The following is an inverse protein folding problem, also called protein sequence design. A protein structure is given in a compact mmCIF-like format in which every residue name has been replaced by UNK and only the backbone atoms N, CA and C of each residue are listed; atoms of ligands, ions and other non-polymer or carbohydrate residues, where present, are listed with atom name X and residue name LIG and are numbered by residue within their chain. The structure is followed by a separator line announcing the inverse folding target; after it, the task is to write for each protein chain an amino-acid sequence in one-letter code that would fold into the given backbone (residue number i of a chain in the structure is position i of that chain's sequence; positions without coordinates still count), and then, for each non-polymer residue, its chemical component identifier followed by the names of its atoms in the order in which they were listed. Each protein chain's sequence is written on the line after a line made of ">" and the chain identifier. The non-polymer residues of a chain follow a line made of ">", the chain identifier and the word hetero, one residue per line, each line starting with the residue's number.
data_IF_263207733957
#
_entry.id   IF_263207733957
#
_cell.length_a   1.000
_cell.length_b   1.000
_cell.length_c   1.000
_cell.angle_alpha   90.00
_cell.angle_beta   90.00
_cell.angle_gamma   90.00
#
_symmetry.space_group_name_H-M   'P 1'
#
loop_
_entity.id
_entity.type
_entity.pdbx_description
1 polymer ?
#
# COMPACT_ATOMS: atom_id res chain seq x y z
N UNK A 1 17.52 28.20 44.51
CA UNK A 1 17.40 26.84 44.16
C UNK A 1 16.46 26.69 43.56
N UNK A 2 15.13 28.06 43.38
CA UNK A 2 13.86 27.12 43.21
C UNK A 2 14.14 27.54 41.41
N UNK A 3 14.98 27.96 41.10
CA UNK A 3 15.32 28.53 39.88
C UNK A 3 15.94 27.62 38.50
N UNK A 4 16.28 26.75 38.24
CA UNK A 4 17.02 24.76 38.17
C UNK A 4 15.79 24.40 38.13
N UNK A 5 14.67 24.56 38.92
CA UNK A 5 13.86 23.50 38.98
C UNK A 5 12.51 23.64 37.63
N UNK A 6 12.59 25.19 37.59
CA UNK A 6 11.61 25.56 36.51
C UNK A 6 12.38 25.30 35.37
N UNK A 7 13.79 25.55 34.91
CA UNK A 7 14.68 25.22 33.99
C UNK A 7 14.09 24.03 33.19
N UNK A 8 14.31 22.92 34.11
CA UNK A 8 14.10 21.50 34.44
C UNK A 8 13.32 20.86 33.55
N UNK A 9 11.78 21.32 34.02
CA UNK A 9 10.59 20.96 33.42
C UNK A 9 10.29 21.50 32.40
N UNK A 10 10.81 23.21 32.15
CA UNK A 10 10.79 23.68 30.66
C UNK A 10 11.05 22.47 29.54
N UNK A 11 12.39 21.99 29.66
CA UNK A 11 13.46 21.14 28.70
C UNK A 11 12.68 20.28 28.78
N UNK A 12 12.23 19.56 29.67
CA UNK A 12 11.23 18.44 29.91
C UNK A 12 9.51 18.25 29.08
N UNK A 13 9.30 19.52 29.22
CA UNK A 13 8.07 19.77 28.36
C UNK A 13 8.36 19.73 26.56
N UNK A 14 9.62 20.38 26.35
CA UNK A 14 10.35 20.90 24.71
C UNK A 14 10.80 19.21 24.57
N UNK A 15 11.49 18.08 25.10
CA UNK A 15 11.83 16.91 24.68
C UNK A 15 10.50 15.95 24.09
N UNK A 16 9.38 16.16 25.05
CA UNK A 16 8.02 14.98 25.28
C UNK A 16 7.55 15.75 23.39
N UNK A 17 7.77 17.10 23.17
CA UNK A 17 7.31 17.54 21.50
C UNK A 17 7.81 17.27 21.02
N UNK A 18 9.57 16.82 21.27
CA UNK A 18 10.20 16.02 19.98
C UNK A 18 10.18 14.62 19.57
N UNK A 19 9.51 13.83 20.54
CA UNK A 19 9.07 12.52 20.82
C UNK A 19 8.29 11.88 19.47
N UNK A 20 6.99 13.16 19.48
CA UNK A 20 6.05 12.60 18.11
C UNK A 20 6.33 12.73 16.93
N UNK A 21 7.84 13.04 16.58
CA UNK A 21 8.34 13.15 15.44
C UNK A 21 9.02 11.86 14.87
N UNK A 22 8.85 10.93 15.76
CA UNK A 22 9.60 9.73 15.90
C UNK A 22 9.43 8.61 14.36
N UNK A 23 9.34 9.56 13.20
CA UNK A 23 9.39 8.31 11.71
C UNK A 23 10.30 6.84 12.26
N UNK A 24 8.69 6.08 12.52
CA UNK A 24 9.93 4.85 12.48
C UNK A 24 10.64 4.25 11.80
N UNK A 25 12.21 4.00 11.81
CA UNK A 25 13.08 2.88 10.89
C UNK A 25 13.23 1.75 11.50
N UNK A 26 12.11 1.16 11.85
CA UNK A 26 12.33 -0.13 12.96
C UNK A 26 10.93 -1.06 12.17
N UNK A 27 11.07 -2.50 12.59
CA UNK A 27 9.86 -3.59 11.79
C UNK A 27 7.98 -2.84 12.15
N UNK A 28 8.26 -1.81 12.90
CA UNK A 28 6.91 -1.43 12.92
C UNK A 28 6.36 -0.19 11.42
N UNK A 29 7.95 0.24 11.33
CA UNK A 29 7.82 1.10 9.30
C UNK A 29 7.18 -0.12 8.19
N UNK A 30 7.98 -1.08 8.23
CA UNK A 30 7.58 -2.27 7.47
C UNK A 30 6.73 -2.74 7.56
N UNK A 31 5.36 -2.72 8.76
CA UNK A 31 4.34 -3.53 9.00
C UNK A 31 3.38 -1.96 8.47
N UNK A 32 3.39 -1.31 8.81
CA UNK A 32 2.62 -0.11 8.29
C UNK A 32 2.76 0.58 6.59
N UNK A 33 3.83 0.07 6.13
CA UNK A 33 4.10 -0.25 5.09
C UNK A 33 2.79 -1.45 4.16
N UNK A 34 3.19 -1.95 4.51
CA UNK A 34 2.57 -3.61 4.05
C UNK A 34 1.40 -3.55 4.68
N UNK A 35 0.42 -2.73 5.41
CA UNK A 35 -0.58 -2.52 5.68
C UNK A 35 -1.44 -1.90 4.42
N UNK A 36 -0.76 -0.63 4.09
CA UNK A 36 -1.54 -0.65 2.70
C UNK A 36 -1.92 -1.00 1.39
N UNK A 37 -0.85 -1.84 1.18
CA UNK A 37 -0.98 -3.32 0.19
C UNK A 37 -1.99 -4.10 0.78
N UNK A 38 -1.98 -4.75 2.07
CA UNK A 38 -3.33 -5.83 2.65
C UNK A 38 -2.28 -6.87 1.99
N UNK A 39 -2.42 -8.04 2.75
CA UNK A 39 -1.54 -9.78 2.67
C UNK A 39 -2.64 -10.05 0.82
N UNK A 40 -3.54 -9.71 0.61
CA UNK A 40 -3.83 -10.60 -0.96
C UNK A 40 -3.03 -9.53 -1.41
N UNK A 41 -3.08 -8.74 -2.29
CA UNK A 41 -2.21 -7.78 -2.87
C UNK A 41 -0.74 -8.35 -2.88
N UNK A 42 -0.35 -7.86 -1.76
CA UNK A 42 1.69 -7.90 -1.34
C UNK A 42 1.53 -9.73 -2.08
N UNK A 43 0.37 -10.82 -1.56
CA UNK A 43 0.96 -11.99 -2.41
C UNK A 43 0.95 -12.08 -3.51
N UNK A 44 0.15 -11.57 -4.46
CA UNK A 44 -0.11 -11.24 -5.73
C UNK A 44 1.49 -10.50 -6.86
N UNK A 45 1.21 -9.14 -5.85
CA UNK A 45 2.79 -8.55 -6.48
C UNK A 45 4.13 -9.68 -6.33
N UNK A 46 3.92 -9.94 -5.08
CA UNK A 46 5.60 -10.86 -4.98
C UNK A 46 5.47 -12.50 -5.79
N UNK A 47 3.89 -13.18 -5.85
CA UNK A 47 3.82 -13.74 -6.85
C UNK A 47 4.37 -13.58 -8.07
N UNK A 48 3.95 -12.37 -9.10
CA UNK A 48 4.34 -11.82 -10.22
C UNK A 48 5.95 -11.60 -10.30
N UNK A 49 6.27 -11.17 -8.99
CA UNK A 49 7.82 -10.31 -8.92
C UNK A 49 8.83 -11.48 -8.78
N UNK A 50 8.31 -12.46 -8.42
CA UNK A 50 9.27 -13.79 -8.18
C UNK A 50 9.30 -15.14 -9.23
N UNK A 51 7.88 -15.25 -9.40
CA UNK A 51 7.52 -16.49 -10.27
C UNK A 51 6.89 -15.79 -11.48
N UNK A 52 6.12 -14.93 -11.75
CA UNK A 52 5.86 -14.52 -12.62
C UNK A 52 4.15 -15.33 -13.18
N UNK A 53 3.96 -15.39 -12.34
CA UNK A 53 2.88 -16.64 -12.21
C UNK A 53 1.78 -15.81 -11.90
N UNK A 54 1.80 -14.46 -11.54
CA UNK A 54 0.24 -13.96 -11.54
C UNK A 54 -0.12 -12.96 -12.18
N UNK A 55 -0.97 -12.02 -12.00
CA UNK A 55 -0.89 -10.53 -12.59
C UNK A 55 -1.53 -9.73 -12.00
N UNK A 56 -0.76 -8.52 -11.26
CA UNK A 56 -1.47 -7.12 -10.73
C UNK A 56 -2.11 -6.96 -11.45
N UNK A 57 -3.41 -6.90 -10.47
CA UNK A 57 -4.86 -6.17 -11.09
C UNK A 57 -5.04 -4.56 -10.71
N UNK A 58 -5.64 -3.80 -11.21
CA UNK A 58 -5.88 -2.35 -11.19
C UNK A 58 -5.97 -1.95 -9.35
N UNK A 59 -7.29 -3.08 -8.64
CA UNK A 59 -7.14 -2.53 -7.84
C UNK A 59 -5.67 -2.38 -6.38
N UNK A 60 -4.64 -4.04 -7.07
CA UNK A 60 -3.66 -4.24 -6.42
C UNK A 60 -2.59 -2.79 -6.42
N UNK A 61 -2.85 -2.58 -8.19
CA UNK A 61 -2.04 -1.32 -8.73
C UNK A 61 -2.61 -0.07 -7.62
N UNK A 62 -3.23 -0.24 -7.50
CA UNK A 62 -4.38 1.14 -6.53
C UNK A 62 -3.44 1.65 -5.04
N UNK A 63 -4.09 0.06 -4.38
CA UNK A 63 -2.90 -0.14 -2.80
C UNK A 63 -1.64 0.55 -2.99
N UNK A 64 -1.10 -0.67 -4.08
CA UNK A 64 0.52 -0.15 -4.55
C UNK A 64 1.45 1.21 -4.13
N UNK A 65 0.48 1.65 -5.39
CA UNK A 65 0.56 3.05 -5.53
C UNK A 65 0.39 4.27 -4.25
N UNK A 66 -0.76 3.95 -3.56
CA UNK A 66 -0.98 4.45 -2.22
C UNK A 66 -0.06 3.97 -0.96
N UNK A 67 0.41 3.10 -1.52
CA UNK A 67 1.81 2.85 -0.18
C UNK A 67 2.90 3.78 -0.20
N UNK A 68 3.08 3.87 -1.55
CA UNK A 68 4.22 5.32 -1.92
C UNK A 68 5.91 4.53 -2.00
N UNK A 69 6.25 5.73 -2.87
CA UNK A 69 7.95 5.19 -3.16
C UNK A 69 8.99 5.09 -2.44
N UNK A 70 8.63 5.89 -0.76
CA UNK A 70 9.69 5.53 0.14
C UNK A 70 9.88 4.19 1.16
N UNK A 71 7.94 3.58 1.02
CA UNK A 71 8.03 2.20 1.86
C UNK A 71 7.99 1.47 0.47
N UNK A 72 8.35 1.58 -0.97
CA UNK A 72 8.24 0.33 -1.88
C UNK A 72 9.94 0.14 -1.87
N UNK A 73 10.72 1.13 -2.00
CA UNK A 73 12.60 1.57 -1.63
C UNK A 73 13.04 0.82 -0.43
N UNK A 74 12.55 1.21 0.38
CA UNK A 74 12.67 0.42 1.39
C UNK A 74 12.26 -1.07 1.88
N UNK A 75 11.41 -1.42 1.21
CA UNK A 75 10.57 -2.60 1.55
C UNK A 75 11.71 -3.57 0.83
N UNK A 76 11.76 -2.77 -0.80
CA UNK A 76 12.37 -3.98 -1.91
C UNK A 76 14.17 -4.05 -1.07
N UNK A 77 15.02 -2.90 -0.70
CA UNK A 77 15.98 -3.68 -0.36
C UNK A 77 15.97 -4.36 0.86
N UNK A 78 15.32 -4.60 1.87
CA UNK A 78 15.01 -5.02 3.03
C UNK A 78 15.18 -6.67 2.46
N UNK A 79 13.78 -7.06 1.28
CA UNK A 79 13.53 -8.05 1.12
C UNK A 79 14.61 -8.91 0.19
N UNK A 80 15.52 -7.74 -0.60
CA UNK A 80 16.81 -8.37 -1.34
C UNK A 80 18.01 -8.62 -0.60
N UNK A 81 18.19 -8.17 0.80
CA UNK A 81 18.77 -8.54 1.62
C UNK A 81 18.61 -10.16 2.42
N UNK A 82 17.50 -10.50 1.89
CA UNK A 82 16.88 -11.63 2.63
C UNK A 82 17.75 -12.93 1.85
N UNK A 83 18.12 -14.04 2.40
CA UNK A 83 18.96 -15.17 2.18
C UNK A 83 18.75 -15.70 0.45
N UNK A 84 16.97 -15.99 0.44
CA UNK A 84 16.60 -16.91 -0.88
C UNK A 84 16.33 -15.84 -1.76
N UNK A 85 16.76 -14.53 -1.93
CA UNK A 85 16.59 -13.44 -2.65
C UNK A 85 17.56 -12.90 -2.93
N UNK A 86 18.93 -13.25 -2.47
CA UNK A 86 20.16 -12.55 -2.76
C UNK A 86 20.42 -13.04 -4.27
N UNK A 87 20.47 -13.75 -4.78
CA UNK A 87 20.74 -14.43 -6.01
C UNK A 87 20.00 -13.70 -6.99
N UNK A 88 19.16 -13.89 -6.94
CA UNK A 88 17.93 -12.96 -7.92
C UNK A 88 17.75 -11.78 -7.74
N UNK A 89 18.14 -11.00 -7.10
CA UNK A 89 18.47 -9.34 -7.15
C UNK A 89 17.95 -8.72 -8.27
N UNK A 90 18.46 -8.87 -9.17
CA UNK A 90 18.96 -8.04 -9.97
C UNK A 90 17.80 -8.31 -11.17
N UNK A 91 17.26 -9.79 -10.95
CA UNK A 91 15.77 -10.38 -11.78
C UNK A 91 14.63 -9.35 -10.91
N UNK A 92 14.75 -9.66 -9.66
CA UNK A 92 13.15 -9.21 -8.83
C UNK A 92 13.73 -7.33 -8.98
N UNK A 93 14.44 -6.96 -8.82
CA UNK A 93 14.34 -5.50 -9.28
C UNK A 93 14.42 -5.06 -10.57
N UNK A 94 13.92 -5.85 -11.86
CA UNK A 94 13.96 -5.26 -13.08
C UNK A 94 12.41 -5.84 -12.68
N UNK A 95 11.67 -6.74 -12.80
CA UNK A 95 10.28 -7.45 -12.76
C UNK A 95 9.51 -6.46 -11.51
N UNK A 96 9.97 -5.80 -10.16
CA UNK A 96 8.94 -4.98 -9.60
C UNK A 96 9.12 -3.64 -10.34
N UNK A 97 10.21 -3.42 -10.89
CA UNK A 97 10.57 -1.87 -12.10
C UNK A 97 8.82 -2.08 -12.95
N UNK A 98 9.06 -3.21 -13.35
CA UNK A 98 7.81 -3.83 -14.87
C UNK A 98 6.58 -3.44 -13.72
N UNK A 99 6.45 -4.08 -12.69
CA UNK A 99 5.33 -3.80 -12.30
C UNK A 99 4.76 -2.59 -11.64
N UNK A 100 5.95 -1.54 -11.30
CA UNK A 100 5.49 -0.11 -10.60
C UNK A 100 5.25 0.74 -11.88
N UNK A 101 5.94 0.52 -13.15
CA UNK A 101 5.49 1.01 -14.59
C UNK A 101 3.92 0.72 -14.79
N UNK A 102 3.68 -0.53 -14.60
CA UNK A 102 2.32 -1.02 -15.04
C UNK A 102 1.49 -0.37 -14.05
N UNK A 103 1.44 -0.25 -13.57
CA UNK A 103 0.63 0.22 -12.12
C UNK A 103 0.50 1.99 -12.06
N UNK A 104 1.59 2.10 -12.57
CA UNK A 104 1.84 3.61 -12.94
C UNK A 104 0.93 4.35 -13.90
N UNK A 105 0.90 3.60 -15.30
CA UNK A 105 0.29 3.71 -15.94
C UNK A 105 -1.51 3.09 -15.79
N UNK A 106 -1.93 2.34 -15.39
CA UNK A 106 -2.84 2.06 -14.71
C UNK A 106 -4.11 3.40 -13.83
N UNK A 107 -3.15 3.97 -12.91
CA UNK A 107 -3.46 4.99 -12.60
C UNK A 107 -3.55 6.24 -13.20
N UNK A 108 -2.92 6.47 -13.96
CA UNK A 108 -2.95 7.51 -14.84
C UNK A 108 -4.36 7.69 -16.11
N UNK A 109 -4.71 6.01 -16.31
CA UNK A 109 -5.61 5.76 -17.07
C UNK A 109 -7.33 5.16 -16.21
N UNK A 110 -7.22 5.66 -14.94
CA UNK A 110 -8.22 5.62 -13.95
C UNK A 110 -8.59 3.86 -14.10
N UNK A 111 -8.48 3.13 -14.34
CA UNK A 111 -8.16 1.70 -13.95
C UNK A 111 -8.12 0.97 -12.88
N UNK A 112 -9.23 1.59 -11.80
CA UNK A 112 -8.62 1.08 -10.54
C UNK A 112 -9.12 1.84 -9.18
N UNK A 113 -10.14 2.59 -9.89
CA UNK A 113 -11.20 3.33 -8.54
C UNK A 113 -12.72 2.89 -8.17
N UNK A 114 -13.01 1.70 -8.73
CA UNK A 114 -14.39 0.99 -8.81
C UNK A 114 -14.32 -0.36 -8.74
N UNK A 115 -14.08 -0.78 -7.29
CA UNK A 115 -14.48 -2.20 -6.83
C UNK A 115 -14.28 -2.64 -5.18
N UNK A 116 -14.86 -1.59 -4.60
CA UNK A 116 -14.92 -1.91 -3.14
C UNK A 116 -16.44 -2.21 -3.67
N UNK A 117 -17.51 -3.21 -2.87
CA UNK A 117 -18.80 -3.37 -2.71
C UNK A 117 -19.29 -4.33 -3.85
N UNK A 118 -19.02 -5.41 -3.20
CA UNK A 118 -20.02 -6.71 -3.54
C UNK A 118 -19.62 -7.73 -3.17
N UNK A 119 -19.56 -8.21 -1.41
CA UNK A 119 -19.42 -9.15 -0.71
C UNK A 119 -20.87 -9.12 -0.07
N UNK A 120 -22.06 -9.34 -0.94
CA UNK A 120 -23.45 -9.63 -0.41
C UNK A 120 -23.56 -10.92 -1.36
N UNK A 121 -23.60 -11.76 -0.38
CA UNK A 121 -24.60 -12.68 -0.69
C UNK A 121 -26.56 -12.91 -0.22
N UNK A 122 -27.01 -12.75 -1.28
CA UNK A 122 -28.33 -12.13 -1.14
C UNK A 122 -29.30 -13.34 -1.64
N UNK A 123 -29.92 -14.08 -0.95
CA UNK A 123 -30.66 -15.51 -1.16
C UNK A 123 -31.84 -14.81 -0.85
N UNK A 124 -32.82 -14.76 -2.25
CA UNK A 124 -34.01 -14.91 -2.51
C UNK A 124 -34.82 -13.19 -2.06
N UNK A 125 -35.75 -13.03 -3.14
CA UNK A 125 -36.53 -11.96 -2.81
C UNK A 125 -36.44 -10.53 -3.01
N UNK A 126 -37.17 -9.90 -4.73
CA UNK A 126 -37.25 -8.66 -5.27
C UNK A 126 -36.22 -7.87 -5.37
N UNK A 127 -35.68 -7.19 -6.65
CA UNK A 127 -36.02 -6.18 -7.21
C UNK A 127 -35.50 -5.89 -8.54
N UNK A 128 -36.67 -5.18 -9.21
CA UNK A 128 -36.84 -5.04 -10.51
C UNK A 128 -36.53 -4.09 -10.56
N UNK A 129 -35.65 -3.24 -9.88
CA UNK A 129 -36.09 -1.49 -9.59
C UNK A 129 -34.14 -1.03 -10.17
N UNK A 130 -33.06 -1.73 -10.19
CA UNK A 130 -31.89 -1.33 -10.17
C UNK A 130 -31.59 -1.44 -11.58
N UNK A 131 -32.03 -1.60 -12.99
CA UNK A 131 -31.75 -1.81 -13.84
C UNK A 131 -32.23 -0.22 -15.20
N UNK A 132 -33.04 0.18 -14.15
CA UNK A 132 -33.70 0.98 -15.15
C UNK A 132 -33.06 2.43 -14.73
N UNK A 133 -32.36 2.73 -13.37
CA UNK A 133 -31.77 4.03 -13.35
C UNK A 133 -30.15 4.10 -13.88
N UNK A 134 -29.61 2.68 -14.05
CA UNK A 134 -28.23 2.36 -15.27
C UNK A 134 -28.45 2.95 -16.08
N UNK A 135 -29.70 2.76 -16.85
CA UNK A 135 -29.27 3.25 -18.18
C UNK A 135 -29.57 4.23 -18.68
N UNK A 136 -29.78 5.57 -17.68
CA UNK A 136 -30.42 6.67 -18.47
C UNK A 136 -29.10 7.72 -17.96
N UNK A 137 -27.86 7.31 -17.18
CA UNK A 137 -26.68 8.36 -16.90
C UNK A 137 -25.59 7.64 -18.21
N UNK A 138 -25.65 6.74 -18.90
CA UNK A 138 -24.98 6.52 -19.40
C UNK A 138 -25.39 6.86 -21.68
N UNK A 139 -26.44 7.47 -21.71
CA UNK A 139 -26.98 8.45 -22.56
C UNK A 139 -26.17 9.72 -23.00
N UNK A 140 -25.47 9.94 -24.10
CA UNK A 140 -25.43 10.60 -25.25
C UNK A 140 -26.28 12.13 -24.75
#
# INVERSE_FOLDING_TARGET
>A
MASLTKLSLLVAMLVSLIAITVGAKGPEYFRRCKEKVGKECGTMIMNEMFFHNATTTGVCCHKLMTMGKKCHVRLMMKLLTMSPFKDKKGLVLERSKKILKKCSAMEKSGVGKEQEDTEEVFRDGDIKLTCAYASTVMKS
#
